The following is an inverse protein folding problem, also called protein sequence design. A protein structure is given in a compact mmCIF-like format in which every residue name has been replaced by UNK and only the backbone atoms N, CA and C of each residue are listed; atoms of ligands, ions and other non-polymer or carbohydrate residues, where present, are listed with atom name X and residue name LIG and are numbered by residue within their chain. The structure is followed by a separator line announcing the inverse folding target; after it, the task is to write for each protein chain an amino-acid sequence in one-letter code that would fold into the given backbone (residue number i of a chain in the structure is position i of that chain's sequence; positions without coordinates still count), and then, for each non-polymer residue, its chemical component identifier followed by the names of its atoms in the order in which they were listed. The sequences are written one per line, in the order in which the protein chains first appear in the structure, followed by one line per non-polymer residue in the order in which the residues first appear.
data_IF_387082502946
#
_entry.id   IF_387082502946
#
_cell.length_a   1.000
_cell.length_b   1.000
_cell.length_c   1.000
_cell.angle_alpha   90.00
_cell.angle_beta   90.00
_cell.angle_gamma   90.00
#
_symmetry.space_group_name_H-M   'P 1'
#
loop_
_entity.id
_entity.type
_entity.pdbx_description
1 polymer ?
#
# COMPACT_ATOMS: atom_id res chain seq x y z
N UNK A 1 -7.79 11.44 14.38
CA UNK A 1 -7.75 10.25 13.77
C UNK A 1 -6.30 10.63 12.27
N UNK A 2 -5.63 9.95 12.10
CA UNK A 2 -4.66 9.90 11.51
C UNK A 2 -4.42 9.58 9.60
N UNK A 3 -3.92 10.08 8.96
CA UNK A 3 -4.21 9.28 7.71
C UNK A 3 -2.72 9.03 6.97
N UNK A 4 -2.53 7.88 5.80
CA UNK A 4 -1.50 8.12 5.29
C UNK A 4 -1.55 8.47 4.31
N UNK A 5 -0.63 9.42 2.96
CA UNK A 5 -0.61 9.46 1.48
C UNK A 5 0.03 8.05 1.30
N UNK A 6 -0.33 7.79 0.02
CA UNK A 6 0.27 6.80 -0.57
C UNK A 6 -0.31 6.22 -2.12
N UNK A 7 0.23 5.53 -2.83
CA UNK A 7 -0.22 4.91 -4.29
C UNK A 7 -0.39 3.44 -4.26
N UNK A 8 -0.75 2.46 -5.00
CA UNK A 8 -1.44 1.37 -5.39
C UNK A 8 0.25 1.01 -5.40
N UNK A 9 0.07 -0.35 -5.88
CA UNK A 9 1.25 -0.93 -6.29
C UNK A 9 0.60 -2.02 -7.45
N UNK A 10 0.86 -2.10 -8.35
CA UNK A 10 -0.07 -2.99 -9.66
C UNK A 10 1.06 -3.82 -9.83
N UNK A 11 0.53 -4.79 -10.97
CA UNK A 11 1.47 -5.39 -12.08
C UNK A 11 2.20 -4.45 -12.83
N UNK A 12 1.93 -3.49 -13.34
CA UNK A 12 2.41 -2.47 -13.75
C UNK A 12 3.52 -1.50 -12.97
N UNK A 13 3.50 -1.53 -11.91
CA UNK A 13 4.13 -1.11 -11.21
C UNK A 13 3.49 0.12 -9.88
N UNK A 14 3.51 1.31 -10.08
CA UNK A 14 2.87 1.90 -9.52
C UNK A 14 1.74 3.15 -10.09
N UNK A 15 0.55 3.23 -9.49
CA UNK A 15 -0.59 3.55 -10.03
C UNK A 15 -0.02 5.31 -9.68
N UNK A 16 -0.69 5.64 -11.06
CA UNK A 16 -0.78 6.98 -11.17
C UNK A 16 -1.63 8.01 -9.82
N UNK A 17 -2.60 7.82 -9.31
CA UNK A 17 -3.50 7.91 -8.12
C UNK A 17 -2.96 7.85 -7.22
N UNK A 18 -2.78 9.19 -6.69
CA UNK A 18 -2.43 8.95 -5.01
C UNK A 18 -3.98 8.77 -4.48
N UNK A 19 -3.98 7.93 -3.44
CA UNK A 19 -4.51 8.02 -2.60
C UNK A 19 -4.36 8.38 -0.96
N UNK A 20 -5.34 8.58 0.00
CA UNK A 20 -5.32 8.60 1.52
C UNK A 20 -6.14 7.59 2.23
N UNK A 21 -5.04 6.77 2.92
CA UNK A 21 -5.78 5.91 3.57
C UNK A 21 -5.63 5.80 5.26
N UNK A 22 -6.88 5.89 5.96
CA UNK A 22 -7.07 6.35 7.39
C UNK A 22 -5.57 4.89 8.48
N UNK A 23 -5.42 5.47 9.27
CA UNK A 23 -4.67 4.84 10.17
C UNK A 23 -5.65 4.11 11.44
N UNK A 24 -5.83 3.24 11.31
CA UNK A 24 -6.69 2.81 12.67
C UNK A 24 -5.75 2.68 14.15
N UNK A 25 -6.90 3.41 14.59
CA UNK A 25 -6.27 3.84 16.28
C UNK A 25 -4.85 2.60 16.77
N UNK A 26 -5.45 1.32 16.84
CA UNK A 26 -4.92 0.07 17.38
C UNK A 26 -3.65 -0.05 16.29
N UNK A 27 -3.65 0.32 14.92
CA UNK A 27 -2.48 0.64 14.17
C UNK A 27 -1.63 1.41 14.40
N UNK A 28 -2.22 2.80 14.83
CA UNK A 28 -1.24 4.15 15.14
C UNK A 28 0.22 3.93 15.60
N UNK A 29 0.20 3.28 16.37
CA UNK A 29 1.87 2.80 17.25
C UNK A 29 2.76 2.11 16.06
N UNK A 30 2.52 1.35 14.87
CA UNK A 30 3.01 0.36 14.35
C UNK A 30 3.55 1.41 12.82
N UNK A 31 2.83 2.12 12.84
CA UNK A 31 2.81 2.99 11.37
C UNK A 31 4.03 3.69 11.75
N UNK A 32 3.74 4.60 13.21
CA UNK A 32 4.75 5.39 13.36
C UNK A 32 6.39 5.34 13.94
N UNK A 33 6.03 4.15 14.33
CA UNK A 33 7.43 3.20 14.41
C UNK A 33 7.67 2.50 12.91
N UNK A 34 7.14 2.82 11.88
CA UNK A 34 7.46 2.40 10.32
C UNK A 34 8.30 3.78 9.92
N UNK A 35 7.54 4.68 9.98
CA UNK A 35 7.94 6.18 9.44
C UNK A 35 9.62 6.40 10.13
N UNK A 36 9.53 6.18 11.61
CA UNK A 36 11.19 6.74 12.09
C UNK A 36 12.22 5.38 11.54
N UNK A 37 12.04 4.10 11.30
CA UNK A 37 12.66 3.52 10.44
C UNK A 37 12.66 3.41 9.51
N UNK A 38 12.15 3.81 8.34
CA UNK A 38 12.06 4.06 7.25
C UNK A 38 13.07 5.27 7.03
N UNK A 39 13.17 6.63 7.94
CA UNK A 39 13.99 7.47 7.84
C UNK A 39 13.17 8.18 6.79
N UNK A 40 12.21 8.92 6.85
CA UNK A 40 11.14 9.29 5.54
C UNK A 40 11.36 9.07 3.88
N UNK A 41 11.80 7.90 3.90
CA UNK A 41 12.16 7.16 2.78
C UNK A 41 10.42 6.58 2.15
N UNK A 42 9.76 6.59 1.48
CA UNK A 42 8.36 5.52 1.15
C UNK A 42 8.74 4.14 1.71
N UNK A 43 7.74 3.44 2.01
CA UNK A 43 7.44 2.11 2.88
C UNK A 43 6.24 1.55 2.13
N UNK A 44 6.30 -0.09 2.30
CA UNK A 44 5.27 -0.52 1.72
C UNK A 44 4.26 -0.63 3.31
N UNK A 45 3.22 -1.09 3.10
CA UNK A 45 2.09 -1.15 3.43
C UNK A 45 0.94 -2.31 2.86
N UNK A 46 0.20 -3.03 3.77
CA UNK A 46 -1.35 -3.64 3.28
C UNK A 46 -2.42 -2.51 3.60
N UNK A 47 -3.42 -2.36 2.69
CA UNK A 47 -4.57 -1.56 3.43
C UNK A 47 -6.13 -2.06 2.20
N UNK A 48 -7.27 -1.38 2.90
CA UNK A 48 -8.06 -2.21 1.97
C UNK A 48 -8.58 -0.94 1.33
N UNK A 49 -9.75 -1.46 0.68
CA UNK A 49 -9.39 -0.13 -0.56
C UNK A 49 -11.31 -0.03 -0.31
N UNK A 50 -12.09 0.58 -0.75
CA UNK A 50 -14.06 1.06 -0.53
C UNK A 50 -14.49 -0.30 -0.88
N UNK A 51 -13.80 -1.41 -1.68
CA UNK A 51 -14.17 -2.68 -1.96
C UNK A 51 -14.24 -3.48 -0.82
N UNK A 52 -13.35 -3.33 0.14
CA UNK A 52 -13.20 -4.49 0.51
C UNK A 52 -11.40 -5.63 0.73
N UNK A 53 -11.07 -5.03 -0.47
CA UNK A 53 -10.41 -5.53 -0.99
C UNK A 53 -8.97 -5.35 -0.60
N UNK A 54 -8.10 -6.61 -0.08
CA UNK A 54 -6.59 -6.17 0.12
C UNK A 54 -5.69 -5.77 -0.89
N UNK A 55 -4.80 -4.52 -0.61
CA UNK A 55 -3.79 -3.80 -1.87
C UNK A 55 -2.84 -3.63 -1.60
N UNK A 56 -1.55 -4.02 -1.91
CA UNK A 56 -0.35 -3.55 -1.48
C UNK A 56 -0.14 -1.68 -1.37
N UNK A 57 0.40 -0.86 -0.66
CA UNK A 57 0.52 0.37 -0.80
C UNK A 57 1.52 1.12 -1.26
N UNK A 58 2.29 2.13 -1.41
CA UNK A 58 3.30 2.82 -1.32
C UNK A 58 3.18 3.90 -0.69
N UNK A 59 3.47 4.29 0.26
CA UNK A 59 3.03 5.04 1.70
C UNK A 59 4.01 5.89 1.89
N UNK A 60 4.02 7.24 1.39
CA UNK A 60 4.87 8.34 2.09
C UNK A 60 5.36 8.43 3.69
N UNK A 61 6.88 8.71 4.08
CA UNK A 61 7.44 8.42 5.10
C UNK A 61 6.90 9.28 5.88
N UNK A 62 5.39 9.60 6.51
CA UNK A 62 4.85 10.88 6.75
C UNK A 62 3.46 10.56 6.92
N UNK A 63 2.87 10.80 8.60
CA UNK A 63 1.52 11.03 8.73
C UNK A 63 0.70 11.87 8.70
N UNK A 64 -0.22 12.21 8.54
CA UNK A 64 -0.97 13.43 8.29
C UNK A 64 -2.22 13.66 9.33
N UNK A 65 -2.22 14.77 9.65
CA UNK A 65 -3.67 14.73 10.88
C UNK A 65 -5.05 15.18 9.89
N UNK A 66 -4.90 16.14 8.80
CA UNK A 66 -6.27 16.25 8.27
C UNK A 66 -5.58 16.07 6.79
N UNK A 67 -6.46 15.72 6.37
CA UNK A 67 -6.89 15.61 4.66
C UNK A 67 -7.46 16.44 4.01
N UNK A 68 -6.46 16.87 2.77
CA UNK A 68 -6.58 18.28 1.73
C UNK A 68 -8.13 18.35 1.77
N UNK A 69 -8.68 19.62 1.55
CA UNK A 69 -9.93 19.94 1.44
C UNK A 69 -11.00 19.40 0.50
N UNK A 70 -10.34 18.50 -0.72
CA UNK A 70 -11.03 17.76 -1.74
C UNK A 70 -10.85 16.47 -1.53
N UNK A 71 -10.02 16.01 -0.46
CA UNK A 71 -9.22 14.55 -0.65
C UNK A 71 -10.43 13.93 0.34
N UNK A 72 -10.37 12.43 0.04
CA UNK A 72 -11.43 11.30 0.33
C UNK A 72 -10.58 10.46 1.27
N UNK A 73 -10.66 9.80 2.28
CA UNK A 73 -10.10 8.37 2.50
C UNK A 73 -10.53 7.65 1.79
N UNK A 74 -9.69 6.97 0.81
CA UNK A 74 -9.95 5.18 0.53
C UNK A 74 -9.82 3.84 1.06
N UNK A 75 -9.77 3.73 2.16
CA UNK A 75 -9.32 2.80 2.66
C UNK A 75 -8.96 3.11 3.88
N UNK A 76 -8.46 1.80 4.52
CA UNK A 76 -7.65 2.07 5.93
C UNK A 76 -6.53 0.69 6.12
N UNK A 77 -5.32 1.37 6.30
CA UNK A 77 -4.37 0.70 6.90
C UNK A 77 -4.51 -0.65 7.69
N UNK A 78 -3.95 -1.59 7.28
CA UNK A 78 -3.73 -3.09 7.99
C UNK A 78 -2.76 -3.36 8.68
N UNK A 79 -1.52 -2.85 8.00
CA UNK A 79 -0.40 -3.43 8.48
C UNK A 79 1.11 -2.86 7.51
N UNK A 80 2.16 -2.71 8.34
CA UNK A 80 3.22 -2.24 7.46
C UNK A 80 4.12 -3.91 7.14
N UNK A 81 4.27 -3.68 6.28
CA UNK A 81 5.93 -4.72 5.24
C UNK A 81 7.01 -4.73 5.86
N UNK A 82 7.38 -5.70 6.23
CA UNK A 82 8.84 -5.67 7.16
C UNK A 82 10.00 -6.43 6.48
N UNK A 83 10.90 -6.32 5.89
CA UNK A 83 12.26 -7.20 5.88
C UNK A 83 12.98 -8.02 6.70
N UNK A 84 13.57 -8.39 6.74
CA UNK A 84 14.19 -9.92 7.59
C UNK A 84 14.81 -9.06 8.40
N UNK A 85 15.63 -7.77 8.29
CA UNK A 85 16.12 -7.29 8.96
C UNK A 85 15.48 -6.26 9.94
N UNK A 86 13.99 -6.55 9.96
CA UNK A 86 13.10 -6.16 10.65
C UNK A 86 12.63 -4.30 10.27
N UNK A 87 13.28 -3.68 9.33
CA UNK A 87 12.91 -2.71 8.35
C UNK A 87 11.75 -2.70 7.55
N UNK A 88 10.78 -1.61 7.55
CA UNK A 88 9.96 -1.50 6.65
C UNK A 88 11.06 -1.76 4.87
N UNK A 89 9.92 -2.16 4.32
CA UNK A 89 10.03 -2.68 2.62
C UNK A 89 9.83 -1.71 2.31
N UNK A 90 11.58 -0.78 1.76
CA UNK A 90 11.28 0.28 0.89
C UNK A 90 11.02 0.05 -0.54
N UNK A 91 10.60 0.95 -1.42
CA UNK A 91 10.31 1.24 -3.16
C UNK A 91 11.63 0.08 -3.61
N UNK A 92 12.69 0.78 -3.25
CA UNK A 92 14.13 0.09 -3.60
C UNK A 92 13.64 -1.37 -3.94
N UNK A 93 13.36 -2.26 -2.45
CA UNK A 93 12.89 -3.20 -2.30
C UNK A 93 11.83 -4.09 -3.28
N UNK A 94 11.37 -3.46 -3.63
CA UNK A 94 10.42 -3.93 -4.44
C UNK A 94 10.50 -4.17 -6.27
N UNK A 95 12.00 -3.22 -6.72
CA UNK A 95 12.77 -3.10 -7.68
C UNK A 95 13.73 -4.13 -8.40
N UNK A 96 13.68 -5.15 -7.34
CA UNK A 96 14.46 -6.12 -7.60
C UNK A 96 13.92 -7.15 -8.62
N UNK A 97 14.40 -7.16 -9.89
CA UNK A 97 13.66 -7.91 -11.01
C UNK A 97 13.57 -8.96 -10.38
N UNK A 98 11.83 -9.78 -11.12
CA UNK A 98 11.38 -10.62 -10.13
C UNK A 98 12.03 -11.34 -11.64
N UNK A 99 12.26 -12.52 -11.31
CA UNK A 99 12.77 -13.41 -12.88
C UNK A 99 11.59 -13.94 -13.36
N UNK A 100 11.51 -13.89 -14.76
CA UNK A 100 10.47 -13.95 -15.77
C UNK A 100 10.03 -15.80 -15.04
N UNK A 101 10.46 -16.37 -14.75
CA UNK A 101 9.82 -17.30 -14.46
C UNK A 101 9.54 -17.53 -13.14
N UNK A 102 9.31 -16.88 -12.01
CA UNK A 102 8.88 -16.38 -10.70
C UNK A 102 7.28 -15.88 -11.62
N UNK A 103 7.56 -15.33 -12.51
CA UNK A 103 6.31 -14.43 -12.63
C UNK A 103 5.32 -14.79 -13.00
N UNK A 104 5.70 -16.12 -13.59
CA UNK A 104 4.57 -17.51 -13.94
C UNK A 104 3.95 -17.96 -13.59
N UNK A 105 4.97 -18.73 -12.73
CA UNK A 105 4.29 -19.91 -11.63
C UNK A 105 4.10 -19.80 -10.64
N UNK A 106 4.48 -18.35 -9.88
CA UNK A 106 4.58 -18.30 -8.38
C UNK A 106 3.89 -17.02 -8.24
N UNK A 107 3.75 -16.06 -9.22
CA UNK A 107 3.16 -14.37 -9.05
C UNK A 107 1.31 -14.85 -9.95
N UNK A 108 1.22 -15.72 -10.55
CA UNK A 108 -0.15 -15.54 -11.21
C UNK A 108 -0.70 -16.73 -9.79
N UNK A 109 -0.22 -17.76 -9.24
CA UNK A 109 -0.47 -18.56 -7.86
C UNK A 109 -0.87 -17.34 -6.87
N UNK A 110 -0.34 -16.44 -6.48
CA UNK A 110 -0.15 -15.37 -5.48
C UNK A 110 -1.58 -14.42 -5.38
N UNK A 111 -1.74 -13.27 -6.44
CA UNK A 111 -1.97 -13.52 -7.76
C UNK A 111 -3.82 -13.93 -7.93
N UNK A 112 -3.87 -15.13 -7.99
CA UNK A 112 -4.82 -16.29 -8.04
C UNK A 112 -5.88 -15.79 -6.37
N UNK A 113 -4.27 -16.45 -5.38
CA UNK A 113 -4.91 -16.23 -4.15
C UNK A 113 -5.54 -15.15 -3.45
N UNK A 114 -5.08 -13.57 -3.91
CA UNK A 114 -5.20 -12.52 -3.89
C UNK A 114 -5.88 -11.65 -4.89
N UNK A 115 -7.01 -12.21 -4.93
CA UNK A 115 -8.48 -11.80 -6.27
C UNK A 115 -8.11 -10.26 -6.65
N UNK A 116 -7.35 -10.16 -7.43
CA UNK A 116 -7.07 -8.65 -7.65
C UNK A 116 -7.95 -8.52 -9.41
N UNK A 117 -9.07 -8.80 -9.33
CA UNK A 117 -10.06 -8.48 -10.75
C UNK A 117 -9.76 -7.63 -11.03
N UNK A 118 -9.55 -7.16 -12.43
CA UNK A 118 -9.26 -5.78 -13.00
C UNK A 118 -10.51 -4.68 -12.70
N UNK A 119 -9.72 -3.52 -12.50
CA UNK A 119 -10.90 -2.18 -11.91
C UNK A 119 -11.34 -1.63 -13.14
N UNK A 120 -12.29 -2.82 -14.01
CA UNK A 120 -14.02 -2.08 -14.40
C UNK A 120 -14.41 -1.05 -13.32
N UNK A 121 -13.96 0.01 -13.10
CA UNK A 121 -14.70 1.51 -12.56
C UNK A 121 -15.38 1.42 -13.73
N UNK A 122 -16.65 0.67 -14.00
CA UNK A 122 -18.21 1.56 -14.11
C UNK A 122 -18.53 2.59 -13.11
N UNK A 123 -18.55 3.62 -13.48
CA UNK A 123 -19.42 4.73 -11.94
C UNK A 123 -20.80 4.22 -12.71
N UNK A 124 -21.81 4.18 -11.29
CA UNK A 124 -22.93 4.44 -11.85
C UNK A 124 -23.27 5.93 -12.53
N UNK A 125 -24.08 6.09 -13.16
CA UNK A 125 -24.56 7.10 -14.04
C UNK A 125 -25.26 8.18 -12.84
#
# INVERSE_FOLDING_TARGET
MMFAKGKYVNIDGLSSQAYYLRVPPDKLREFQAAVLKASHHDYLALATDQGCRLRAVLLEGRLIRQLPKNARAVGDCVAVLYGADNRPLMTIDLVQTIPQSVMERTLSNLAAKIYLPEARHQLPK
#
